data_IF_480111893367
#
_entry.id   IF_480111893367
#
_cell.length_a   1.000
_cell.length_b   1.000
_cell.length_c   1.000
_cell.angle_alpha   90.00
_cell.angle_beta   90.00
_cell.angle_gamma   90.00
#
_symmetry.space_group_name_H-M   'P 1'
#
loop_
_entity.id
_entity.type
_entity.pdbx_description
1 polymer ?
#
# COMPACT_ATOMS: atom_id res chain seq x y z
N UNK A 1 -33.31 22.68 19.31
CA UNK A 1 -32.46 22.00 20.44
C UNK A 1 -31.89 20.72 19.84
N UNK A 2 -32.01 20.33 18.74
CA UNK A 2 -31.28 19.06 18.52
C UNK A 2 -30.11 19.04 17.75
N UNK A 3 -29.51 19.87 17.29
CA UNK A 3 -28.15 19.48 16.29
C UNK A 3 -27.43 19.70 17.33
N UNK A 4 -27.17 20.04 18.45
CA UNK A 4 -25.79 19.84 19.32
C UNK A 4 -25.96 18.31 19.53
N UNK A 5 -27.29 17.74 20.06
CA UNK A 5 -26.98 16.33 20.30
C UNK A 5 -26.76 15.05 19.06
N UNK A 6 -27.79 16.07 17.84
CA UNK A 6 -26.71 15.21 17.20
C UNK A 6 -25.18 14.80 16.48
N UNK A 7 -24.50 16.56 17.03
CA UNK A 7 -22.81 16.36 16.99
C UNK A 7 -22.55 15.64 17.71
N UNK A 8 -22.80 15.73 19.02
CA UNK A 8 -22.84 14.56 20.45
C UNK A 8 -22.51 13.62 19.93
N UNK A 9 -23.27 12.71 19.41
CA UNK A 9 -23.53 11.89 18.94
C UNK A 9 -22.65 11.30 17.71
N UNK A 10 -22.29 12.10 16.32
CA UNK A 10 -21.30 11.78 15.54
C UNK A 10 -19.79 12.19 15.72
N UNK A 11 -19.78 12.73 17.28
CA UNK A 11 -18.54 12.67 17.77
C UNK A 11 -18.14 11.02 18.43
N UNK A 12 -19.41 10.81 19.47
CA UNK A 12 -18.85 10.11 20.34
C UNK A 12 -18.69 8.79 19.01
N UNK A 13 -19.61 8.45 18.24
CA UNK A 13 -19.25 7.93 16.98
C UNK A 13 -18.00 7.37 16.40
N UNK A 14 -17.57 8.79 16.19
CA UNK A 14 -16.34 8.98 15.72
C UNK A 14 -14.82 8.64 16.34
N UNK A 15 -14.81 8.95 17.59
CA UNK A 15 -13.98 8.47 18.12
C UNK A 15 -14.38 6.59 19.03
N UNK A 16 -15.36 5.94 18.56
CA UNK A 16 -15.46 4.36 18.55
C UNK A 16 -15.19 3.79 17.29
N UNK A 17 -15.36 4.49 16.29
CA UNK A 17 -14.60 4.35 15.03
C UNK A 17 -12.84 4.12 14.83
N UNK A 18 -12.52 5.37 15.31
CA UNK A 18 -10.99 5.88 15.72
C UNK A 18 -10.23 4.75 16.58
N UNK A 19 -11.10 4.10 18.05
CA UNK A 19 -10.31 3.04 18.55
C UNK A 19 -10.37 1.83 18.29
N UNK A 20 -11.72 1.46 17.51
CA UNK A 20 -11.86 -0.10 16.60
C UNK A 20 -10.75 -0.17 15.64
N UNK A 21 -10.48 0.97 14.72
CA UNK A 21 -9.60 1.05 13.93
C UNK A 21 -7.60 1.27 14.30
N UNK A 22 -7.87 1.87 15.40
CA UNK A 22 -6.37 1.24 16.20
C UNK A 22 -6.36 0.21 16.75
N UNK A 23 -7.15 -0.49 17.22
CA UNK A 23 -7.10 -1.67 18.03
C UNK A 23 -6.97 -2.81 17.04
N UNK A 24 -7.71 -2.59 15.75
CA UNK A 24 -7.08 -3.59 14.56
C UNK A 24 -6.07 -3.35 13.92
N UNK A 25 -5.43 -2.46 13.69
CA UNK A 25 -3.89 -2.10 13.66
C UNK A 25 -2.84 -2.49 14.32
N UNK A 26 -3.47 -2.40 16.24
CA UNK A 26 -2.36 -3.03 17.17
C UNK A 26 -2.51 -4.51 17.05
N UNK A 27 -3.95 -5.36 17.14
CA UNK A 27 -3.82 -6.55 16.82
C UNK A 27 -3.26 -7.00 15.57
N UNK A 28 -3.30 -6.38 14.66
CA UNK A 28 -2.44 -6.65 13.06
C UNK A 28 -0.83 -6.96 13.17
N UNK A 29 -0.51 -5.25 13.73
CA UNK A 29 0.95 -5.10 14.10
C UNK A 29 1.57 -6.13 15.36
N UNK A 30 1.11 -7.07 16.59
CA UNK A 30 0.97 -7.75 17.50
C UNK A 30 1.38 -9.19 16.62
N UNK A 31 0.22 -9.44 15.89
CA UNK A 31 0.46 -10.88 14.76
C UNK A 31 1.60 -10.63 13.79
N UNK A 32 1.93 -9.64 13.29
CA UNK A 32 3.54 -9.19 12.72
C UNK A 32 4.58 -9.39 13.33
N UNK A 33 4.69 -9.09 14.91
CA UNK A 33 5.45 -8.92 15.84
C UNK A 33 5.65 -10.20 16.47
N UNK A 34 4.67 -10.72 16.56
CA UNK A 34 4.72 -12.49 17.33
C UNK A 34 5.49 -13.56 16.37
N UNK A 35 6.49 -13.81 17.03
CA UNK A 35 7.41 -15.42 15.96
C UNK A 35 6.41 -16.64 16.70
N UNK A 36 5.60 -17.02 16.34
CA UNK A 36 4.74 -18.13 16.73
C UNK A 36 3.82 -18.57 16.22
N UNK A 37 4.01 -19.04 14.80
CA UNK A 37 3.01 -19.38 13.75
C UNK A 37 3.60 -20.73 13.18
N UNK A 38 4.54 -21.36 13.45
CA UNK A 38 4.75 -22.40 12.62
C UNK A 38 4.09 -23.76 12.83
N UNK A 39 2.94 -24.03 12.30
CA UNK A 39 2.14 -25.53 12.21
C UNK A 39 3.13 -26.75 11.27
N UNK A 40 4.03 -27.27 11.86
CA UNK A 40 4.18 -28.73 11.23
C UNK A 40 3.25 -29.24 11.98
N UNK A 41 3.57 -30.37 11.20
CA UNK A 41 4.04 -31.11 9.67
C UNK A 41 2.78 -31.89 9.28
N UNK A 42 3.12 -31.93 7.71
CA UNK A 42 2.64 -33.26 6.74
C UNK A 42 4.12 -33.61 5.68
N UNK A 43 4.45 -34.75 6.48
CA UNK A 43 5.70 -35.44 5.51
C UNK A 43 5.03 -35.70 3.84
N UNK A 44 5.34 -34.79 2.76
CA UNK A 44 5.79 -35.91 1.77
C UNK A 44 7.09 -35.31 0.92
N UNK A 45 7.77 -36.05 0.24
CA UNK A 45 9.10 -36.13 -0.46
C UNK A 45 8.87 -35.66 -1.18
N UNK A 46 10.09 -34.36 -1.48
CA UNK A 46 10.49 -34.54 -3.02
C UNK A 46 11.55 -33.49 -2.90
N UNK A 47 13.54 -33.84 -3.19
CA UNK A 47 14.43 -32.92 -3.51
C UNK A 47 13.94 -31.84 -4.87
N UNK A 48 15.11 -30.98 -4.81
CA UNK A 48 15.88 -30.27 -6.28
C UNK A 48 15.01 -28.90 -5.91
N UNK A 49 16.22 -27.97 -5.72
CA UNK A 49 16.28 -26.64 -6.93
C UNK A 49 15.17 -25.57 -7.06
N UNK A 50 15.33 -24.55 -6.25
CA UNK A 50 15.72 -23.33 -6.47
C UNK A 50 15.57 -22.19 -5.76
N UNK A 51 16.36 -21.74 -5.16
CA UNK A 51 16.65 -20.18 -4.64
C UNK A 51 15.71 -19.54 -5.15
N UNK A 52 14.55 -19.20 -5.00
CA UNK A 52 13.35 -18.67 -5.40
C UNK A 52 13.02 -17.69 -4.14
N UNK A 53 13.43 -16.21 -4.53
CA UNK A 53 13.23 -14.90 -2.92
C UNK A 53 11.69 -15.08 -3.09
N UNK A 54 11.12 -15.54 -2.16
CA UNK A 54 9.62 -15.14 -1.97
C UNK A 54 8.64 -14.68 -2.29
N UNK A 55 8.17 -14.99 -3.60
CA UNK A 55 7.52 -13.67 -4.16
C UNK A 55 6.09 -14.17 -2.81
N UNK A 56 5.80 -12.29 -2.37
CA UNK A 56 4.44 -12.33 -1.86
C UNK A 56 3.81 -12.60 -2.91
N UNK A 57 2.34 -13.12 -2.79
CA UNK A 57 0.88 -13.60 -3.73
C UNK A 57 0.68 -12.03 -4.28
N UNK A 58 0.95 -11.93 -5.14
CA UNK A 58 0.58 -10.16 -6.09
C UNK A 58 -0.63 -9.58 -5.95
N UNK A 59 -1.45 -10.17 -5.16
CA UNK A 59 -3.13 -9.60 -4.64
C UNK A 59 -2.53 -8.83 -3.39
N UNK A 60 -1.34 -8.52 -2.61
CA UNK A 60 -1.75 -8.15 -1.32
C UNK A 60 -1.26 -6.74 -1.15
N UNK A 61 -0.55 -6.67 -1.94
CA UNK A 61 -0.02 -5.09 -1.89
C UNK A 61 0.06 -3.96 -2.21
N UNK A 62 -0.92 -3.34 -1.71
CA UNK A 62 -2.10 -2.23 -2.17
C UNK A 62 -1.21 -1.04 -2.88
N UNK A 63 -1.36 -1.44 -4.51
CA UNK A 63 -1.18 0.13 -5.36
C UNK A 63 -1.28 1.47 -4.31
N UNK A 64 -0.18 2.43 -4.81
CA UNK A 64 -0.07 3.36 -3.71
C UNK A 64 -0.67 4.58 -4.47
N UNK A 65 -1.97 5.06 -5.27
CA UNK A 65 -2.51 6.05 -6.31
C UNK A 65 -1.96 7.13 -5.49
N UNK A 66 -1.94 8.17 -6.38
CA UNK A 66 -1.68 9.55 -6.31
C UNK A 66 -2.66 10.63 -7.05
N UNK A 67 -3.61 11.41 -6.71
CA UNK A 67 -4.33 12.48 -7.10
C UNK A 67 -3.41 13.42 -7.50
N UNK A 68 -4.16 14.25 -8.28
CA UNK A 68 -3.81 16.06 -8.45
C UNK A 68 -4.11 16.92 -7.64
N UNK A 69 -4.90 16.14 -6.57
CA UNK A 69 -4.82 17.40 -5.32
C UNK A 69 -4.36 16.95 -3.80
N UNK A 70 -3.46 15.61 -4.32
CA UNK A 70 -2.98 15.93 -3.10
C UNK A 70 -2.13 16.70 -2.51
N UNK A 71 -1.72 17.23 -1.05
CA UNK A 71 -1.09 18.01 -0.77
C UNK A 71 0.59 17.13 -0.94
N UNK A 72 1.28 18.52 -0.51
CA UNK A 72 2.71 18.32 -0.80
C UNK A 72 3.33 16.93 0.75
N UNK A 73 2.06 16.85 1.68
CA UNK A 73 2.31 15.96 2.66
C UNK A 73 2.33 14.91 2.30
N UNK A 74 0.99 14.57 1.17
CA UNK A 74 0.66 13.49 0.57
C UNK A 74 1.08 12.87 -0.42
N UNK A 75 1.91 13.58 -0.92
CA UNK A 75 2.62 13.42 -2.18
C UNK A 75 4.15 12.78 -1.42
N UNK A 76 4.45 13.52 0.07
CA UNK A 76 5.94 12.95 0.47
C UNK A 76 5.40 11.45 1.14
N UNK A 77 4.31 11.33 1.63
CA UNK A 77 4.07 9.44 2.03
C UNK A 77 3.55 8.30 1.01
N UNK A 78 3.17 9.68 -0.29
CA UNK A 78 2.68 8.46 -1.49
C UNK A 78 4.33 7.87 -2.39
N UNK A 79 5.19 8.66 -2.40
CA UNK A 79 6.55 8.52 -2.32
C UNK A 79 7.09 7.43 -1.71
N UNK A 80 7.21 7.40 -0.58
CA UNK A 80 7.64 6.24 0.64
C UNK A 80 6.65 5.06 0.24
N UNK A 81 5.52 5.19 0.02
CA UNK A 81 4.86 3.99 -0.64
C UNK A 81 5.31 3.43 -1.63
N UNK A 82 5.51 4.07 -2.85
CA UNK A 82 5.73 3.82 -3.94
C UNK A 82 6.52 3.43 -4.09
N UNK A 83 8.16 3.67 -3.74
CA UNK A 83 9.54 3.01 -3.30
C UNK A 83 9.15 1.59 -2.47
N UNK A 84 8.80 1.76 -1.43
CA UNK A 84 8.04 0.44 -0.99
C UNK A 84 7.68 -0.66 -2.22
N UNK A 85 6.41 -0.20 -2.59
CA UNK A 85 5.73 -0.71 -3.77
C UNK A 85 6.91 -1.55 -4.99
N UNK A 86 7.32 -0.45 -5.48
CA UNK A 86 8.34 -0.76 -6.41
C UNK A 86 9.81 -2.01 -5.98
N UNK A 87 10.26 -1.81 -4.65
CA UNK A 87 10.69 -2.72 -4.04
C UNK A 87 9.85 -4.41 -4.03
N UNK A 88 8.74 -4.47 -3.26
CA UNK A 88 7.56 -5.79 -3.14
C UNK A 88 7.52 -6.53 -4.74
N UNK A 89 7.41 -5.46 -5.24
CA UNK A 89 6.79 -5.57 -6.70
C UNK A 89 7.90 -6.12 -8.05
N UNK A 90 9.38 -5.61 -7.57
CA UNK A 90 10.40 -5.54 -8.27
C UNK A 90 10.29 -5.33 -9.53
N UNK A 91 9.47 -4.32 -10.05
CA UNK A 91 8.94 -3.05 -10.43
C UNK A 91 10.21 -1.95 -11.20
N UNK A 92 11.50 -1.90 -10.07
CA UNK A 92 12.75 -1.21 -10.09
C UNK A 92 13.39 -2.38 -11.20
N UNK A 93 13.57 -3.88 -11.51
CA UNK A 93 14.10 -4.22 -12.10
C UNK A 93 13.35 -4.47 -13.48
N UNK A 94 12.33 -3.63 -13.92
CA UNK A 94 11.46 -3.62 -15.28
C UNK A 94 12.68 -2.85 -16.25
N UNK A 95 12.63 -3.21 -17.26
CA UNK A 95 13.04 -1.88 -18.58
C UNK A 95 11.89 -0.47 -18.29
N UNK A 96 12.83 0.56 -18.73
CA UNK A 96 12.36 1.92 -18.53
C UNK A 96 11.00 2.18 -18.87
N UNK A 97 10.75 1.54 -19.96
CA UNK A 97 9.11 1.51 -20.66
C UNK A 97 8.21 1.05 -19.54
N UNK A 98 8.06 0.17 -19.06
CA UNK A 98 7.38 -1.18 -18.37
C UNK A 98 7.41 0.22 -16.89
N UNK A 99 8.53 0.38 -16.26
CA UNK A 99 8.60 1.60 -14.98
C UNK A 99 7.59 2.59 -15.45
N UNK A 100 8.09 3.04 -16.06
CA UNK A 100 7.27 4.05 -16.95
C UNK A 100 5.10 4.19 -16.73
N UNK A 101 5.16 2.72 -17.17
CA UNK A 101 3.73 2.11 -17.68
C UNK A 101 3.00 2.08 -16.30
N UNK A 102 3.55 1.08 -15.27
CA UNK A 102 3.51 1.31 -13.84
C UNK A 102 3.46 2.42 -13.15
N UNK A 103 3.99 3.53 -13.16
CA UNK A 103 4.35 4.85 -12.63
C UNK A 103 3.13 5.71 -13.09
N UNK A 104 2.51 5.34 -14.44
CA UNK A 104 1.50 6.24 -14.92
C UNK A 104 0.12 5.42 -14.36
N UNK A 105 0.04 4.29 -14.26
CA UNK A 105 -0.70 3.60 -13.73
C UNK A 105 -1.16 3.77 -12.24
N UNK A 106 -0.67 4.04 -11.59
CA UNK A 106 -0.71 4.57 -9.73
C UNK A 106 -0.86 6.16 -9.84
N UNK A 107 -1.56 6.60 -10.69
CA UNK A 107 -1.31 8.41 -10.80
C UNK A 107 -2.99 8.58 -11.56
N UNK A 108 -3.64 9.94 -11.23
CA UNK A 108 -4.49 10.28 -12.14
C UNK A 108 -4.16 10.66 -13.36
N UNK A 109 -5.27 11.01 -13.83
CA UNK A 109 -5.32 12.00 -15.66
C UNK A 109 -4.40 12.98 -15.36
N UNK A 110 -4.59 14.08 -14.58
CA UNK A 110 -3.58 15.18 -14.22
C UNK A 110 -2.78 14.89 -14.14
N UNK A 111 -1.76 13.92 -13.17
CA UNK A 111 -0.90 13.95 -13.09
C UNK A 111 0.10 12.90 -14.25
N UNK A 112 -0.75 12.24 -15.03
CA UNK A 112 -0.34 11.64 -15.77
C UNK A 112 -0.22 12.67 -17.08
N UNK A 113 -0.65 13.58 -17.29
CA UNK A 113 -0.63 14.37 -18.32
C UNK A 113 0.70 15.36 -18.16
N UNK A 114 0.72 15.98 -16.81
CA UNK A 114 1.78 16.81 -16.78
C UNK A 114 3.02 15.88 -17.06
N UNK A 115 3.05 15.05 -16.12
CA UNK A 115 4.57 13.55 -16.71
C UNK A 115 4.28 13.55 -18.07
N UNK A 116 3.80 13.16 -18.82
CA UNK A 116 3.90 12.61 -20.47
C UNK A 116 4.00 14.31 -21.13
N UNK A 117 3.80 15.55 -20.55
CA UNK A 117 4.13 16.85 -21.34
C UNK A 117 5.98 16.86 -20.71
N UNK A 118 5.99 16.83 -19.35
CA UNK A 118 7.54 17.12 -19.06
C UNK A 118 8.69 16.29 -19.54
N UNK A 119 8.07 14.82 -20.09
CA UNK A 119 9.07 13.50 -20.56
C UNK A 119 9.16 13.55 -22.20
N UNK A 120 8.12 14.89 -22.86
CA UNK A 120 8.01 14.87 -24.19
C UNK A 120 8.76 15.99 -24.74
N UNK A 121 9.19 17.02 -23.45
CA UNK A 121 10.15 18.46 -23.51
C UNK A 121 11.41 17.72 -22.89
N UNK A 122 11.82 17.06 -22.71
CA UNK A 122 13.25 16.17 -22.12
C UNK A 122 13.67 15.49 -23.28
#
# INVERSE_FOLDING_TARGET
MGDMEQLANLIVQQTTLSAQREERMVAMMERLLSPGGSGAASSDHRPATNDAPARLPGAATPAPFLTSSASLRDFAAWKMKFDGYMLLTRADNLPPKEQRAILLSLLDEDWTRVIRYALSSS
#
